data_IF_235061396745
#
_entry.id   IF_235061396745
#
_cell.length_a   1.000
_cell.length_b   1.000
_cell.length_c   1.000
_cell.angle_alpha   90.00
_cell.angle_beta   90.00
_cell.angle_gamma   90.00
#
_symmetry.space_group_name_H-M   'P 1'
#
loop_
_entity.id
_entity.type
_entity.pdbx_description
1 polymer ?
#
# COMPACT_ATOMS: atom_id res chain seq x y z
N UNK A 1 6.13 -9.80 -7.27
CA UNK A 1 7.44 -8.56 -7.02
C UNK A 1 6.54 -8.39 -8.89
N UNK A 2 5.86 -7.20 -8.69
CA UNK A 2 5.57 -6.58 -9.91
C UNK A 2 6.22 -5.39 -10.76
N UNK A 3 6.62 -5.33 -11.94
CA UNK A 3 6.95 -4.25 -12.59
C UNK A 3 6.10 -3.53 -13.48
N UNK A 4 6.56 -2.29 -13.96
CA UNK A 4 6.16 -1.36 -14.59
C UNK A 4 5.92 -0.15 -14.89
N UNK A 5 6.27 0.62 -16.04
CA UNK A 5 6.56 1.47 -16.13
C UNK A 5 7.44 2.59 -15.10
N UNK A 6 8.26 1.90 -14.93
CA UNK A 6 9.59 2.46 -13.81
C UNK A 6 9.06 2.62 -12.11
N UNK A 7 7.75 1.75 -11.47
CA UNK A 7 7.22 1.80 -10.78
C UNK A 7 7.68 0.34 -10.07
N UNK A 8 7.86 -0.23 -8.97
CA UNK A 8 7.98 -1.52 -8.67
C UNK A 8 7.22 -1.85 -7.39
N UNK A 9 6.40 -2.83 -7.10
CA UNK A 9 5.59 -3.17 -5.84
C UNK A 9 6.29 -4.48 -5.61
N UNK A 10 6.62 -4.69 -4.26
CA UNK A 10 7.01 -5.55 -3.61
C UNK A 10 6.29 -5.87 -2.17
N UNK A 11 5.61 -6.95 -2.38
CA UNK A 11 4.95 -7.79 -1.38
C UNK A 11 3.27 -8.36 -2.44
N UNK A 12 2.31 -8.53 -1.15
CA UNK A 12 2.11 -8.59 -0.16
C UNK A 12 3.06 -8.95 0.83
N UNK A 13 3.36 -8.99 1.71
CA UNK A 13 4.23 -9.99 2.87
C UNK A 13 3.36 -9.90 4.22
N UNK A 14 3.56 -10.45 4.97
CA UNK A 14 3.26 -9.93 6.26
C UNK A 14 4.51 -9.28 7.10
N UNK A 15 4.29 -8.15 8.18
CA UNK A 15 4.72 -7.77 8.98
C UNK A 15 5.47 -7.84 9.76
N UNK A 16 7.10 -7.30 10.16
CA UNK A 16 7.97 -8.20 10.98
C UNK A 16 6.98 -8.71 12.18
N UNK A 17 5.97 -8.28 12.76
CA UNK A 17 5.19 -8.08 13.88
C UNK A 17 4.03 -8.66 13.15
N UNK A 18 3.48 -9.71 12.55
CA UNK A 18 2.06 -10.47 11.78
C UNK A 18 0.44 -10.05 12.26
N UNK A 19 0.46 -10.30 13.49
CA UNK A 19 -0.29 -10.18 14.18
C UNK A 19 -0.20 -9.47 15.56
N UNK A 20 -0.73 -8.12 15.43
CA UNK A 20 -1.61 -7.39 16.58
C UNK A 20 -2.84 -7.07 17.32
N UNK A 21 -2.87 -7.55 18.21
CA UNK A 21 -4.82 -7.12 18.89
C UNK A 21 -5.66 -7.86 18.20
N UNK A 22 -5.05 -9.36 17.64
CA UNK A 22 -5.71 -10.23 16.79
C UNK A 22 -6.22 -9.56 15.40
N UNK A 23 -5.61 -8.57 15.01
CA UNK A 23 -5.62 -8.30 13.61
C UNK A 23 -4.36 -8.37 13.22
N UNK A 24 -4.41 -9.56 11.52
CA UNK A 24 -3.60 -8.98 10.76
C UNK A 24 -2.96 -8.16 10.01
N UNK A 25 -1.19 -8.14 10.03
CA UNK A 25 -0.72 -7.37 9.37
C UNK A 25 0.38 -7.16 7.86
N UNK A 26 -0.20 -6.83 6.89
CA UNK A 26 0.36 -7.05 5.81
C UNK A 26 1.15 -5.88 5.40
N UNK A 27 2.21 -5.78 4.72
CA UNK A 27 3.05 -4.77 4.46
C UNK A 27 2.98 -4.53 2.63
N UNK A 28 2.99 -3.75 2.08
CA UNK A 28 3.13 -3.67 0.69
C UNK A 28 4.07 -2.54 0.21
N UNK A 29 5.47 -2.58 -0.62
CA UNK A 29 6.22 -1.46 -0.93
C UNK A 29 6.18 -1.13 -2.08
N UNK A 30 6.01 0.31 -2.27
CA UNK A 30 5.98 0.82 -3.60
C UNK A 30 7.18 1.42 -4.09
N UNK A 31 7.86 1.47 -5.10
CA UNK A 31 9.01 1.98 -5.05
C UNK A 31 8.69 2.51 -6.65
N UNK A 32 9.34 3.75 -7.15
CA UNK A 32 9.03 4.02 -8.57
C UNK A 32 10.33 4.96 -8.38
N UNK A 33 11.09 5.26 -9.39
CA UNK A 33 11.65 6.03 -10.40
C UNK A 33 11.73 7.73 -10.56
N UNK A 34 10.54 8.22 -9.89
CA UNK A 34 10.27 9.18 -10.04
C UNK A 34 9.06 9.66 -8.87
N UNK A 35 8.97 10.21 -8.00
CA UNK A 35 7.86 10.75 -7.20
C UNK A 35 6.83 10.99 -7.30
N UNK A 36 6.49 12.03 -8.81
CA UNK A 36 5.36 11.96 -9.44
C UNK A 36 4.64 10.64 -9.51
N UNK A 37 4.72 9.58 -10.10
CA UNK A 37 4.05 8.51 -10.45
C UNK A 37 3.25 8.21 -9.26
N UNK A 38 4.29 7.79 -7.96
CA UNK A 38 3.74 7.37 -6.81
C UNK A 38 2.87 7.82 -6.04
N UNK A 39 2.60 9.37 -6.27
CA UNK A 39 1.43 10.75 -6.19
C UNK A 39 0.30 9.98 -7.21
N UNK A 40 0.30 10.02 -8.18
CA UNK A 40 -0.56 9.43 -8.79
C UNK A 40 -1.47 8.45 -8.74
N UNK A 41 -0.58 7.43 -8.49
CA UNK A 41 -0.87 5.77 -7.86
C UNK A 41 -2.09 6.12 -6.89
N UNK A 42 -1.57 7.02 -5.71
CA UNK A 42 -2.15 7.00 -4.31
C UNK A 42 -3.50 7.78 -4.22
N UNK A 43 -3.20 9.03 -5.83
CA UNK A 43 -4.42 9.41 -5.36
C UNK A 43 -5.71 8.50 -6.10
N UNK A 44 -5.22 8.01 -7.41
CA UNK A 44 -6.38 7.30 -7.99
C UNK A 44 -7.06 5.92 -7.16
N UNK A 45 -5.75 5.62 -6.11
CA UNK A 45 -5.80 4.09 -5.72
C UNK A 45 -6.75 4.68 -4.16
N UNK A 46 -6.51 6.05 -3.80
CA UNK A 46 -7.23 6.21 -2.41
C UNK A 46 -8.60 6.62 -3.22
N UNK A 47 -9.37 7.17 -4.18
CA UNK A 47 -10.30 7.38 -4.71
C UNK A 47 -11.34 6.24 -4.84
N UNK A 48 -10.65 5.02 -5.22
CA UNK A 48 -11.40 3.62 -5.49
C UNK A 48 -11.41 3.23 -3.73
N UNK A 49 -10.69 3.47 -3.41
CA UNK A 49 -10.70 2.40 -1.89
C UNK A 49 -11.90 3.73 -1.42
N UNK A 50 -11.96 5.21 -1.43
CA UNK A 50 -13.56 5.75 -0.77
C UNK A 50 -14.65 5.58 -1.31
N UNK A 51 -14.71 5.49 -2.72
CA UNK A 51 -15.88 4.57 -3.44
C UNK A 51 -15.97 3.27 -3.02
N UNK A 52 -15.09 2.23 -2.28
CA UNK A 52 -15.40 0.80 -1.64
C UNK A 52 -15.97 1.12 -0.60
N UNK A 53 -17.36 1.04 -0.43
CA UNK A 53 -17.96 0.88 0.89
C UNK A 53 -17.98 -1.06 1.72
N UNK A 54 -17.00 -1.75 0.90
CA UNK A 54 -17.04 -2.59 1.48
C UNK A 54 -15.48 -2.97 2.71
N UNK A 55 -14.98 -1.94 2.80
CA UNK A 55 -13.42 -2.20 3.63
C UNK A 55 -13.45 -2.19 5.57
N UNK A 56 -14.85 -2.68 5.34
CA UNK A 56 -15.08 -2.98 6.69
C UNK A 56 -14.32 -4.27 7.68
N UNK A 57 -13.46 -3.46 8.53
CA UNK A 57 -12.27 -4.16 9.06
C UNK A 57 -10.80 -3.90 8.85
N UNK A 58 -10.65 -3.09 7.70
CA UNK A 58 -9.60 -3.39 7.39
C UNK A 58 -9.05 -1.88 7.24
N UNK A 59 -8.01 -1.68 8.42
CA UNK A 59 -7.21 -0.61 8.55
C UNK A 59 -6.08 -0.35 7.02
N UNK A 60 -6.44 1.24 6.76
CA UNK A 60 -5.09 1.02 5.95
C UNK A 60 -4.37 2.51 6.19
N UNK A 61 -2.86 1.94 6.10
CA UNK A 61 -1.73 3.21 6.77
C UNK A 61 -1.06 3.36 5.66
N UNK A 62 -0.63 4.46 5.39
CA UNK A 62 0.25 4.78 4.25
C UNK A 62 1.44 5.18 4.62
N UNK A 63 2.61 5.19 4.75
CA UNK A 63 3.57 5.66 5.37
C UNK A 63 4.60 5.81 3.51
N UNK A 64 5.18 7.34 4.02
CA UNK A 64 6.02 7.95 2.53
C UNK A 64 7.19 7.81 3.17
N UNK A 65 8.60 7.33 2.53
CA UNK A 65 9.88 7.55 2.93
C UNK A 65 9.88 6.94 4.73
N UNK A 66 9.68 5.88 4.96
CA UNK A 66 9.48 5.22 6.42
C UNK A 66 10.91 5.14 6.71
N UNK A 67 11.15 5.50 8.26
CA UNK A 67 12.61 5.56 8.63
C UNK A 67 12.86 4.38 8.72
#
# INVERSE_FOLDING_TARGET
MIKGKGIELLGPVPAPVSRIRGKHRQVMLIKAKEISLIRKILIVSLEKLKNKTSLSGIDIEIDVDPQ
#
